data_IF_839878044101
#
_entry.id   IF_839878044101
#
_cell.length_a   1.000
_cell.length_b   1.000
_cell.length_c   1.000
_cell.angle_alpha   90.00
_cell.angle_beta   90.00
_cell.angle_gamma   90.00
#
_symmetry.space_group_name_H-M   'P 1'
#
loop_
_entity.id
_entity.type
_entity.pdbx_description
1 polymer ?
#
# COMPACT_ATOMS: atom_id res chain seq x y z
N UNK A 1 13.45 84.76 5.72
CA UNK A 1 13.50 85.89 4.70
C UNK A 1 11.18 85.81 5.15
N UNK A 2 11.20 86.52 5.29
CA UNK A 2 9.65 86.20 6.05
C UNK A 2 8.60 86.70 5.07
N UNK A 3 7.64 85.53 4.98
CA UNK A 3 6.74 85.23 3.69
C UNK A 3 5.83 86.48 3.93
N UNK A 4 5.70 87.46 4.84
CA UNK A 4 4.57 88.47 4.81
C UNK A 4 4.79 89.74 4.46
N UNK A 5 5.83 89.54 3.51
CA UNK A 5 5.42 91.28 2.60
C UNK A 5 5.25 90.68 1.27
N UNK A 6 4.71 90.27 1.23
CA UNK A 6 4.38 90.29 -0.30
C UNK A 6 2.56 90.91 -0.72
N UNK A 7 2.49 91.85 -1.96
CA UNK A 7 1.49 92.30 -2.12
C UNK A 7 0.51 91.51 -2.37
N UNK A 8 -1.20 91.70 -1.77
CA UNK A 8 -2.06 90.85 -1.74
C UNK A 8 -2.29 90.02 -3.33
N UNK A 9 -2.14 90.43 -4.29
CA UNK A 9 -2.18 88.99 -5.14
C UNK A 9 -1.07 88.06 -5.11
N UNK A 10 0.24 88.48 -5.17
CA UNK A 10 1.22 87.51 -4.89
C UNK A 10 0.65 86.60 -4.16
N UNK A 11 -0.05 86.36 -3.12
CA UNK A 11 0.11 85.12 -1.94
C UNK A 11 -1.15 84.32 -2.46
N UNK A 12 -1.99 84.90 -3.90
CA UNK A 12 -3.00 83.95 -4.39
C UNK A 12 -1.82 83.46 -5.58
N UNK A 13 -1.06 83.89 -6.28
CA UNK A 13 0.22 83.41 -7.03
C UNK A 13 1.03 81.85 -6.46
N UNK A 14 1.06 82.29 -5.36
CA UNK A 14 2.07 81.27 -4.31
C UNK A 14 1.25 80.11 -4.10
N UNK A 15 -0.53 80.29 -3.67
CA UNK A 15 -1.31 79.48 -3.41
C UNK A 15 -1.26 78.44 -4.52
N UNK A 16 -1.87 79.54 -5.82
CA UNK A 16 -2.20 78.60 -7.00
C UNK A 16 -0.87 77.83 -7.00
N UNK A 17 0.37 78.21 -6.95
CA UNK A 17 1.56 77.45 -7.22
C UNK A 17 1.57 75.57 -6.87
N UNK A 18 1.66 75.96 -5.54
CA UNK A 18 1.47 75.35 -4.68
C UNK A 18 0.58 74.50 -4.54
N UNK A 19 -0.70 74.81 -5.05
CA UNK A 19 -1.93 73.90 -5.21
C UNK A 19 -1.62 72.91 -6.30
N UNK A 20 -0.71 73.87 -7.82
CA UNK A 20 -0.44 73.29 -8.68
C UNK A 20 0.64 72.06 -9.11
N UNK A 21 1.41 72.35 -8.71
CA UNK A 21 2.50 71.47 -8.16
C UNK A 21 2.62 70.26 -7.33
N UNK A 22 1.24 70.24 -6.09
CA UNK A 22 0.53 69.36 -5.14
C UNK A 22 -0.02 68.40 -5.83
N UNK A 23 -0.95 68.67 -6.91
CA UNK A 23 -2.12 68.30 -7.53
C UNK A 23 -1.33 67.26 -8.62
N UNK A 24 0.24 68.18 -9.26
CA UNK A 24 1.04 67.30 -10.40
C UNK A 24 1.82 66.24 -9.97
N UNK A 25 2.69 66.31 -8.48
CA UNK A 25 3.20 65.18 -8.02
C UNK A 25 2.30 64.32 -7.66
N UNK A 26 0.73 64.55 -6.51
CA UNK A 26 -0.08 63.36 -6.26
C UNK A 26 -0.39 62.58 -7.48
N UNK A 27 -0.88 63.25 -8.64
CA UNK A 27 -0.93 62.41 -10.16
C UNK A 27 0.02 61.52 -10.71
N UNK A 28 1.52 61.94 -10.86
CA UNK A 28 2.13 61.71 -11.29
C UNK A 28 2.62 60.44 -9.87
N UNK A 29 3.08 60.32 -8.93
CA UNK A 29 3.20 59.50 -7.64
C UNK A 29 1.47 58.68 -7.43
N UNK A 30 0.71 58.77 -7.90
CA UNK A 30 -0.46 57.73 -8.02
C UNK A 30 -0.21 56.74 -9.20
N UNK A 31 0.11 58.08 -10.42
CA UNK A 31 0.39 56.61 -11.71
C UNK A 31 1.63 55.42 -11.49
N UNK A 32 2.42 56.18 -10.78
CA UNK A 32 3.79 55.42 -10.50
C UNK A 32 3.79 54.14 -9.60
N UNK A 33 2.67 54.65 -8.64
CA UNK A 33 2.43 53.69 -7.91
C UNK A 33 1.72 52.69 -8.15
N UNK A 34 0.67 52.79 -8.73
CA UNK A 34 -0.24 52.31 -9.75
C UNK A 34 0.19 51.23 -10.44
N UNK A 35 1.52 51.48 -11.21
CA UNK A 35 2.02 50.36 -12.13
C UNK A 35 3.17 49.67 -11.52
N UNK A 36 3.56 49.99 -10.37
CA UNK A 36 4.28 48.93 -9.47
C UNK A 36 3.47 48.37 -9.19
N UNK A 37 2.18 48.91 -8.39
CA UNK A 37 1.30 47.54 -7.87
C UNK A 37 0.75 46.25 -8.83
N UNK A 38 0.66 47.26 -10.19
CA UNK A 38 -0.33 45.50 -10.87
C UNK A 38 1.18 44.83 -11.59
N UNK A 39 2.19 45.53 -11.51
CA UNK A 39 3.36 44.86 -12.23
C UNK A 39 3.01 43.61 -10.80
N UNK A 40 3.76 44.44 -9.59
CA UNK A 40 3.75 43.19 -8.60
C UNK A 40 2.44 42.39 -8.05
N UNK A 41 1.14 42.64 -8.30
CA UNK A 41 0.12 41.40 -8.65
C UNK A 41 0.22 40.57 -10.14
N UNK A 42 1.03 41.56 -11.25
CA UNK A 42 0.85 40.19 -12.09
C UNK A 42 1.91 39.13 -11.60
N UNK A 43 2.97 39.58 -11.33
CA UNK A 43 4.27 38.88 -11.19
C UNK A 43 4.18 37.80 -9.70
N UNK A 44 3.30 38.41 -8.76
CA UNK A 44 2.88 37.44 -7.39
C UNK A 44 1.81 35.91 -7.68
N UNK A 45 0.95 36.30 -8.67
CA UNK A 45 0.13 35.38 -9.89
C UNK A 45 0.85 34.42 -10.76
N UNK A 46 1.76 35.08 -11.35
CA UNK A 46 2.61 34.59 -12.06
C UNK A 46 3.43 33.49 -11.23
N UNK A 47 3.89 33.60 -10.39
CA UNK A 47 4.71 32.63 -9.60
C UNK A 47 3.72 32.11 -8.52
N UNK A 48 3.03 32.25 -8.31
CA UNK A 48 1.62 31.38 -7.95
C UNK A 48 1.36 29.91 -8.77
N UNK A 49 0.98 30.69 -10.01
CA UNK A 49 0.61 29.67 -11.17
C UNK A 49 1.68 29.00 -11.41
N UNK A 50 2.86 29.15 -11.73
CA UNK A 50 4.16 28.28 -12.04
C UNK A 50 4.33 27.59 -10.66
N UNK A 51 4.21 28.05 -9.33
CA UNK A 51 4.12 26.93 -8.33
C UNK A 51 3.02 25.96 -8.56
N UNK A 52 1.98 26.21 -8.18
CA UNK A 52 0.63 25.29 -8.16
C UNK A 52 0.71 24.61 -9.87
N UNK A 53 1.58 24.84 -10.58
CA UNK A 53 2.10 23.66 -11.87
C UNK A 53 3.25 23.11 -11.09
N UNK A 54 4.08 23.43 -11.03
CA UNK A 54 5.37 22.63 -10.62
C UNK A 54 4.99 21.59 -9.43
N UNK A 55 4.25 21.77 -8.13
CA UNK A 55 3.34 21.14 -7.79
C UNK A 55 2.87 20.25 -7.82
N UNK A 56 1.71 20.46 -8.77
CA UNK A 56 0.77 19.24 -9.51
C UNK A 56 1.60 18.56 -10.42
N UNK A 57 2.57 18.96 -10.98
CA UNK A 57 3.65 17.85 -12.14
C UNK A 57 4.45 17.29 -10.86
N UNK A 58 4.93 17.94 -9.98
CA UNK A 58 5.61 16.61 -8.40
C UNK A 58 4.78 15.33 -7.97
N UNK A 59 3.73 15.99 -7.66
CA UNK A 59 2.52 15.18 -7.61
C UNK A 59 2.03 14.50 -8.36
N UNK A 60 2.03 14.63 -9.49
CA UNK A 60 1.80 13.64 -10.58
C UNK A 60 2.81 12.61 -11.14
N UNK A 61 3.99 13.07 -10.77
CA UNK A 61 5.24 11.92 -10.53
C UNK A 61 5.49 11.20 -9.98
N UNK A 62 5.04 11.57 -9.05
CA UNK A 62 4.95 10.84 -7.60
C UNK A 62 3.25 9.33 -7.21
N UNK A 63 2.63 10.19 -7.93
CA UNK A 63 1.23 9.31 -8.37
C UNK A 63 1.52 8.39 -9.03
N UNK A 64 2.12 8.66 -10.62
CA UNK A 64 2.73 7.49 -11.47
C UNK A 64 3.74 6.69 -11.43
N UNK A 65 4.99 7.10 -10.03
CA UNK A 65 5.90 6.68 -9.65
C UNK A 65 4.82 5.27 -8.75
N UNK A 66 4.45 5.82 -7.57
CA UNK A 66 3.78 5.15 -6.71
C UNK A 66 2.22 3.63 -7.53
N UNK A 67 2.23 4.05 -8.58
CA UNK A 67 1.07 3.60 -9.32
C UNK A 67 1.86 2.64 -10.14
N UNK A 68 3.22 2.22 -10.74
CA UNK A 68 3.82 1.79 -11.49
C UNK A 68 4.64 0.83 -10.02
N UNK A 69 5.22 1.02 -9.23
CA UNK A 69 5.64 0.41 -8.16
C UNK A 69 4.32 -0.33 -7.64
N UNK A 70 3.50 -0.35 -7.65
CA UNK A 70 1.81 -1.42 -7.25
C UNK A 70 1.74 -2.15 -7.60
N UNK A 71 1.95 -1.55 -9.41
CA UNK A 71 1.36 -2.49 -10.17
C UNK A 71 2.45 -3.59 -10.98
N UNK A 72 4.02 -3.33 -10.58
CA UNK A 72 5.03 -4.38 -10.16
C UNK A 72 4.41 -5.54 -9.45
N UNK A 73 4.38 -5.02 -7.93
CA UNK A 73 3.76 -5.86 -6.65
C UNK A 73 3.04 -6.68 -7.02
N UNK A 74 1.50 -6.09 -7.56
CA UNK A 74 0.36 -6.96 -8.02
C UNK A 74 0.87 -7.83 -9.46
N UNK A 75 1.64 -7.44 -9.57
CA UNK A 75 2.19 -8.80 -11.33
C UNK A 75 2.76 -9.51 -10.34
N UNK A 76 4.03 -9.56 -9.60
CA UNK A 76 4.48 -10.40 -8.90
C UNK A 76 3.90 -11.19 -8.28
N UNK A 77 2.66 -10.79 -7.51
CA UNK A 77 2.27 -11.66 -6.35
C UNK A 77 1.23 -12.37 -7.53
N UNK A 78 0.34 -11.82 -8.24
CA UNK A 78 -0.42 -12.83 -9.25
C UNK A 78 0.28 -13.96 -9.85
N UNK A 79 1.49 -13.39 -10.15
CA UNK A 79 2.21 -14.43 -11.31
C UNK A 79 2.48 -15.67 -10.13
N UNK A 80 3.21 -15.42 -8.68
CA UNK A 80 3.39 -16.59 -7.67
C UNK A 80 2.29 -17.10 -7.32
N UNK A 81 1.15 -16.88 -7.58
CA UNK A 81 -0.13 -17.70 -6.50
C UNK A 81 -0.77 -18.40 -7.99
N UNK A 82 -0.58 -18.02 -9.61
CA UNK A 82 -1.05 -18.72 -10.36
C UNK A 82 -0.10 -19.84 -10.29
N UNK A 83 1.37 -20.04 -9.95
CA UNK A 83 2.14 -21.22 -10.23
C UNK A 83 1.98 -21.66 -8.70
N UNK A 84 1.54 -21.41 -7.87
CA UNK A 84 1.49 -22.25 -6.33
C UNK A 84 0.14 -22.75 -6.93
N UNK A 85 -0.73 -22.48 -7.28
CA UNK A 85 -1.96 -22.84 -7.86
C UNK A 85 -2.11 -23.87 -9.02
N UNK A 86 -0.89 -24.23 -9.73
CA UNK A 86 -0.93 -24.55 -10.76
C UNK A 86 -0.19 -25.85 -10.22
N UNK A 87 0.75 -25.73 -8.90
CA UNK A 87 1.88 -27.02 -8.63
C UNK A 87 0.47 -27.54 -7.24
N UNK A 88 -0.28 -27.14 -6.85
CA UNK A 88 -1.23 -27.36 -5.87
C UNK A 88 -2.29 -28.69 -6.91
N UNK A 89 -2.97 -28.11 -7.89
CA UNK A 89 -3.80 -28.53 -8.95
C UNK A 89 -2.86 -29.92 -9.70
N UNK A 90 -2.32 -29.73 -10.09
CA UNK A 90 -1.19 -31.17 -10.37
C UNK A 90 -0.71 -32.01 -9.49
N UNK A 91 -0.72 -31.59 -8.01
CA UNK A 91 -0.75 -32.56 -6.69
C UNK A 91 -2.08 -33.48 -6.57
N UNK A 92 -3.20 -32.77 -6.76
CA UNK A 92 -4.39 -32.91 -7.10
C UNK A 92 -4.78 -33.93 -8.04
N UNK A 93 -4.43 -33.80 -8.78
CA UNK A 93 -4.76 -34.21 -10.02
C UNK A 93 -4.11 -36.15 -10.13
N UNK A 94 -2.82 -36.07 -8.74
CA UNK A 94 -2.32 -37.25 -8.79
C UNK A 94 -2.82 -38.26 -7.34
N UNK A 95 -3.67 -37.27 -6.59
CA UNK A 95 -3.90 -37.66 -5.52
C UNK A 95 -4.57 -39.38 -5.41
N UNK A 96 -5.30 -39.78 -6.48
CA UNK A 96 -6.28 -40.96 -6.64
C UNK A 96 -5.07 -41.75 -6.90
N UNK A 97 -3.97 -41.23 -7.48
CA UNK A 97 -2.98 -42.30 -8.24
C UNK A 97 -2.26 -43.17 -6.99
N UNK A 98 -2.54 -42.54 -5.44
CA UNK A 98 -1.75 -42.94 -4.49
C UNK A 98 -1.99 -42.91 -3.35
N UNK A 99 -3.64 -43.58 -3.53
CA UNK A 99 -4.38 -43.49 -2.48
C UNK A 99 -5.76 -44.43 -2.73
N UNK A 100 -5.76 -45.16 -3.92
CA UNK A 100 -7.11 -46.07 -4.50
C UNK A 100 -5.79 -47.63 -4.32
N UNK A 101 -4.19 -47.82 -4.85
CA UNK A 101 -3.52 -49.23 -5.01
C UNK A 101 -2.92 -48.67 -4.34
N UNK A 102 -2.04 -49.76 -3.22
CA UNK A 102 -0.83 -49.89 -2.40
C UNK A 102 -0.16 -51.07 -3.42
N UNK A 103 1.26 -51.31 -3.51
CA UNK A 103 1.57 -52.70 -4.11
C UNK A 103 2.81 -52.75 -2.43
N UNK A 104 3.06 -54.31 -2.07
CA UNK A 104 3.19 -54.79 -0.69
C UNK A 104 4.98 -54.37 -0.87
N UNK A 105 5.48 -54.84 -2.43
CA UNK A 105 6.70 -55.11 -2.34
C UNK A 105 6.96 -54.69 -3.86
N UNK A 106 8.27 -54.33 -4.57
CA UNK A 106 8.10 -54.51 -6.26
C UNK A 106 8.09 -54.91 -7.22
N UNK A 107 8.24 -56.33 -6.88
CA UNK A 107 7.39 -57.49 -7.71
C UNK A 107 6.46 -58.29 -7.50
N UNK A 108 5.56 -57.33 -6.56
CA UNK A 108 4.08 -57.97 -6.45
C UNK A 108 3.35 -56.93 -7.05
N UNK A 109 1.77 -57.88 -7.57
CA UNK A 109 1.15 -57.35 -8.03
C UNK A 109 0.22 -56.14 -7.15
N UNK A 110 -0.17 -54.75 -8.00
CA UNK A 110 -0.78 -53.80 -7.35
C UNK A 110 -2.38 -54.61 -6.10
N UNK A 111 -2.79 -53.86 -4.96
CA UNK A 111 -3.82 -54.48 -4.23
C UNK A 111 -4.43 -53.15 -3.96
N UNK A 112 -5.72 -53.26 -3.74
CA UNK A 112 -6.69 -52.45 -3.05
C UNK A 112 -6.07 -51.54 -1.62
N UNK A 113 -5.98 -50.54 -1.75
CA UNK A 113 -5.76 -49.88 -0.22
C UNK A 113 -6.37 -50.39 1.15
N UNK A 114 -6.03 -50.73 2.20
CA UNK A 114 -6.81 -50.94 3.26
C UNK A 114 -7.69 -49.73 3.85
N UNK A 115 -9.03 -50.05 4.10
CA UNK A 115 -9.90 -48.77 4.54
C UNK A 115 -8.98 -48.27 5.62
N UNK A 116 -8.56 -46.82 5.44
CA UNK A 116 -8.23 -46.00 6.68
C UNK A 116 -9.17 -45.43 7.15
N UNK A 117 -9.12 -45.12 8.60
CA UNK A 117 -10.57 -44.50 9.14
C UNK A 117 -9.70 -43.81 9.85
N UNK A 118 -9.99 -42.63 9.76
CA UNK A 118 -9.65 -41.29 10.75
C UNK A 118 -11.03 -41.13 11.21
N UNK A 119 -10.94 -40.59 12.36
CA UNK A 119 -11.73 -40.52 13.60
C UNK A 119 -12.17 -39.02 13.60
N UNK A 120 -13.42 -38.42 14.61
CA UNK A 120 -13.71 -37.36 14.94
C UNK A 120 -12.67 -37.18 16.28
N UNK A 121 -12.34 -37.39 16.70
CA UNK A 121 -11.30 -37.17 17.53
C UNK A 121 -10.08 -36.43 16.88
N UNK A 122 -9.86 -37.54 15.64
CA UNK A 122 -8.09 -36.94 14.69
C UNK A 122 -8.49 -35.68 14.10
N UNK A 123 -9.83 -35.20 13.54
CA UNK A 123 -10.13 -34.30 12.95
C UNK A 123 -10.00 -32.89 13.99
N UNK A 124 -10.42 -33.45 15.13
CA UNK A 124 -10.63 -32.35 16.46
C UNK A 124 -9.40 -31.64 16.42
N UNK A 125 -8.73 -32.47 16.25
CA UNK A 125 -6.98 -32.27 16.92
C UNK A 125 -6.55 -31.54 15.63
N UNK A 126 -6.81 -32.47 14.32
CA UNK A 126 -6.44 -31.70 13.08
C UNK A 126 -6.55 -30.18 12.95
N UNK A 127 -7.96 -30.12 13.23
CA UNK A 127 -8.63 -28.42 13.14
C UNK A 127 -8.07 -27.70 13.72
N UNK A 128 -7.57 -28.25 14.98
CA UNK A 128 -6.69 -27.16 16.48
C UNK A 128 -5.72 -26.83 16.06
N UNK A 129 -4.95 -27.76 15.10
CA UNK A 129 -3.62 -27.54 14.89
C UNK A 129 -3.28 -26.74 13.48
N UNK A 130 -4.14 -27.21 12.94
CA UNK A 130 -4.56 -25.96 11.27
C UNK A 130 -4.92 -24.37 11.75
N UNK A 131 -5.08 -23.82 13.34
CA UNK A 131 -5.82 -22.99 13.37
C UNK A 131 -7.46 -22.47 13.06
N UNK A 132 -8.26 -23.86 12.79
CA UNK A 132 -8.98 -23.93 11.92
C UNK A 132 -10.19 -23.54 13.42
N UNK A 133 -10.43 -24.56 14.38
CA UNK A 133 -10.94 -24.23 15.75
C UNK A 133 -10.04 -23.44 17.10
N UNK A 134 -9.53 -22.88 16.88
CA UNK A 134 -8.93 -21.96 18.11
C UNK A 134 -9.82 -20.76 18.51
N UNK A 135 -9.66 -20.85 19.46
CA UNK A 135 -10.86 -20.27 20.07
C UNK A 135 -10.15 -18.71 20.58
N UNK A 136 -11.03 -17.51 20.33
CA UNK A 136 -10.47 -16.76 19.76
C UNK A 136 -9.70 -15.89 21.45
N UNK A 137 -9.57 -16.53 22.42
CA UNK A 137 -8.65 -16.03 23.68
C UNK A 137 -7.77 -16.89 23.67
N UNK A 138 -6.88 -16.54 23.65
CA UNK A 138 -5.34 -17.09 23.77
C UNK A 138 -5.66 -18.59 25.13
N UNK A 139 -4.70 -19.79 23.91
CA UNK A 139 -4.59 -20.66 25.02
C UNK A 139 -4.08 -20.62 26.66
N UNK A 140 -4.97 -20.83 27.60
CA UNK A 140 -4.52 -21.70 29.01
C UNK A 140 -3.71 -22.38 28.68
N UNK A 141 -2.79 -22.70 29.86
CA UNK A 141 -2.39 -24.27 29.96
C UNK A 141 -3.53 -24.81 30.35
N UNK A 142 -4.63 -25.17 29.84
CA UNK A 142 -5.42 -26.18 30.66
C UNK A 142 -5.13 -27.73 30.16
N UNK A 143 -5.43 -28.34 31.01
CA UNK A 143 -4.95 -30.05 30.30
C UNK A 143 -5.93 -30.35 29.24
N UNK A 144 -5.38 -30.90 28.51
CA UNK A 144 -5.37 -31.58 27.18
C UNK A 144 -7.09 -32.26 27.48
N UNK A 145 -8.53 -31.45 27.06
CA UNK A 145 -9.70 -32.38 27.20
C UNK A 145 -9.47 -33.96 26.88
N UNK A 146 -10.15 -34.27 27.89
CA UNK A 146 -10.56 -36.20 27.86
C UNK A 146 -10.71 -36.44 26.46
N UNK A 147 -10.59 -37.62 25.63
CA UNK A 147 -11.12 -38.10 24.93
C UNK A 147 -12.22 -38.81 24.73
N UNK A 148 -13.36 -37.89 24.22
CA UNK A 148 -14.90 -38.10 24.25
C UNK A 148 -14.54 -39.54 23.50
N UNK A 149 -16.04 -40.34 23.52
CA UNK A 149 -16.50 -41.80 23.32
C UNK A 149 -16.86 -41.00 21.66
N UNK A 150 -17.54 -39.80 21.70
CA UNK A 150 -17.65 -39.56 19.95
C UNK A 150 -17.06 -39.76 19.31
N UNK A 151 -15.39 -38.92 19.95
CA UNK A 151 -14.39 -38.87 19.31
C UNK A 151 -13.60 -39.71 18.55
N UNK A 152 -13.79 -41.48 18.90
CA UNK A 152 -13.96 -42.88 18.26
C UNK A 152 -14.78 -42.91 16.75
N UNK A 153 -15.57 -42.01 16.70
CA UNK A 153 -16.63 -42.09 15.51
C UNK A 153 -15.79 -42.03 14.44
N UNK A 154 -16.10 -42.45 12.89
CA UNK A 154 -15.35 -42.29 12.01
C UNK A 154 -16.28 -40.80 11.68
N UNK A 155 -15.14 -40.12 10.93
CA UNK A 155 -15.33 -38.81 10.37
C UNK A 155 -16.04 -38.73 9.02
N UNK A 156 -15.54 -40.00 8.31
CA UNK A 156 -16.19 -40.22 7.20
C UNK A 156 -15.78 -39.70 5.76
N UNK A 157 -14.07 -39.61 6.37
CA UNK A 157 -13.06 -38.65 5.60
C UNK A 157 -11.98 -40.16 4.83
N UNK A 158 -12.10 -39.30 3.30
CA UNK A 158 -10.58 -40.55 2.91
C UNK A 158 -9.53 -40.01 3.05
N UNK A 159 -8.33 -40.78 2.81
CA UNK A 159 -7.13 -40.21 2.83
C UNK A 159 -6.69 -39.55 1.64
N UNK A 160 -7.44 -39.43 0.52
CA UNK A 160 -7.36 -38.35 -0.56
C UNK A 160 -8.08 -37.26 -0.22
N UNK A 161 -9.06 -36.96 0.68
CA UNK A 161 -9.70 -35.63 1.16
C UNK A 161 -8.48 -35.05 2.06
N UNK A 162 -7.83 -35.59 3.12
CA UNK A 162 -6.65 -34.95 3.43
C UNK A 162 -5.45 -34.64 2.51
N UNK A 163 -5.10 -35.26 1.87
CA UNK A 163 -4.29 -35.02 0.94
C UNK A 163 -4.62 -34.03 -0.01
N UNK A 164 -5.94 -33.76 -0.48
CA UNK A 164 -6.27 -32.52 -1.23
C UNK A 164 -6.21 -31.61 -0.36
N UNK A 165 -6.94 -31.38 1.19
CA UNK A 165 -6.84 -30.43 2.28
C UNK A 165 -5.27 -29.84 2.40
N UNK A 166 -4.45 -30.44 2.24
CA UNK A 166 -2.64 -30.42 2.39
C UNK A 166 -2.22 -29.83 1.78
N UNK A 167 -2.90 -29.85 0.04
CA UNK A 167 -2.69 -29.32 -0.92
C UNK A 167 -2.70 -28.06 -0.85
N UNK A 168 -3.62 -28.12 -0.50
CA UNK A 168 -4.95 -26.62 -0.29
C UNK A 168 -3.96 -25.71 0.66
N UNK A 169 -3.90 -26.02 1.87
CA UNK A 169 -3.20 -25.95 2.87
C UNK A 169 -1.49 -25.42 2.61
N UNK A 170 -1.10 -26.04 1.65
CA UNK A 170 0.20 -25.94 1.21
C UNK A 170 0.34 -24.39 0.48
N UNK A 171 -0.54 -24.61 -0.47
CA UNK A 171 -1.02 -23.48 -1.48
C UNK A 171 -0.87 -22.30 -1.13
N UNK A 172 -1.47 -22.08 -0.15
CA UNK A 172 -2.02 -20.82 1.08
C UNK A 172 -0.68 -20.59 2.13
N UNK A 173 -0.40 -21.40 2.18
CA UNK A 173 1.05 -20.80 3.35
C UNK A 173 1.81 -20.68 2.50
N UNK A 174 2.15 -21.31 0.62
CA UNK A 174 3.25 -20.19 0.39
C UNK A 174 2.94 -19.27 -0.40
N UNK A 175 1.48 -19.12 -0.60
CA UNK A 175 0.66 -17.58 -0.86
C UNK A 175 0.98 -16.60 0.17
N UNK A 176 0.59 -16.27 1.18
CA UNK A 176 0.91 -16.23 2.32
C UNK A 176 2.73 -15.37 2.53
N UNK A 177 3.78 -16.79 2.52
CA UNK A 177 5.37 -16.46 2.37
C UNK A 177 5.34 -14.94 1.41
N UNK A 178 4.86 -15.99 -0.03
CA UNK A 178 4.75 -14.75 -0.92
C UNK A 178 4.18 -12.92 -0.52
N UNK A 179 3.53 -12.82 -0.06
CA UNK A 179 3.00 -11.25 0.37
C UNK A 179 3.84 -11.10 1.18
N UNK A 180 4.30 -11.81 1.85
CA UNK A 180 5.08 -11.23 3.22
C UNK A 180 6.69 -10.88 3.02
N UNK A 181 7.00 -11.85 1.57
CA UNK A 181 8.37 -11.27 1.32
C UNK A 181 8.19 -10.46 0.00
N UNK A 182 7.41 -9.89 -0.03
CA UNK A 182 7.15 -8.90 -1.57
C UNK A 182 6.91 -7.86 -0.52
N UNK A 183 6.27 -7.36 0.69
CA UNK A 183 6.41 -6.41 1.93
C UNK A 183 7.80 -6.13 2.29
N UNK A 184 8.28 -7.67 2.27
CA UNK A 184 9.63 -6.91 3.10
C UNK A 184 10.93 -6.50 2.07
N UNK A 185 10.52 -7.24 0.57
CA UNK A 185 11.50 -6.68 -0.56
C UNK A 185 11.06 -4.80 -0.97
N UNK A 186 10.01 -5.10 -0.71
CA UNK A 186 9.92 -3.44 -0.47
C UNK A 186 9.90 -2.55 0.30
N UNK A 187 9.70 -2.73 1.58
CA UNK A 187 10.48 -2.09 2.40
C UNK A 187 12.32 -1.68 2.35
N UNK A 188 12.98 -2.89 2.28
CA UNK A 188 14.49 -2.59 2.35
C UNK A 188 14.20 -1.36 1.31
N UNK A 189 13.89 -1.98 0.02
CA UNK A 189 14.20 -0.83 -1.36
C UNK A 189 13.79 0.32 -0.79
N UNK A 190 12.64 0.91 0.09
CA UNK A 190 12.41 2.05 -0.02
C UNK A 190 13.06 2.56 1.25
N UNK A 191 13.68 1.79 2.28
CA UNK A 191 14.73 2.45 3.44
C UNK A 191 16.21 2.55 2.49
N UNK A 192 16.83 1.55 1.67
CA UNK A 192 18.44 1.97 0.89
C UNK A 192 17.99 3.23 0.07
N UNK A 193 17.33 3.59 -0.58
CA UNK A 193 17.09 4.67 -1.08
C UNK A 193 16.56 5.86 -0.14
N UNK A 194 16.67 5.97 0.95
CA UNK A 194 16.09 6.77 2.02
C UNK A 194 18.24 7.44 2.46
N UNK A 195 18.37 6.11 2.58
CA UNK A 195 20.21 6.14 3.06
C UNK A 195 20.49 7.08 2.41
N UNK A 196 20.60 5.96 0.72
CA UNK A 196 21.07 7.17 -0.52
C UNK A 196 20.92 8.91 -0.65
N UNK A 197 19.51 9.09 -0.13
CA UNK A 197 19.35 10.51 -0.45
C UNK A 197 19.81 11.77 1.32
N UNK A 198 20.39 10.76 1.95
CA UNK A 198 20.82 11.72 3.37
C UNK A 198 22.58 10.99 3.31
N UNK A 199 23.15 10.54 2.48
CA UNK A 199 24.65 10.12 2.65
C UNK A 199 25.12 11.56 1.34
N UNK A 200 24.96 12.27 1.14
CA UNK A 200 25.26 12.90 -0.05
C UNK A 200 25.07 14.45 0.85
N UNK A 201 25.66 15.02 2.13
CA UNK A 201 26.08 16.13 2.86
C UNK A 201 27.53 15.97 3.08
#
# INVERSE_FOLDING_TARGET
MNLLSLPRPGLWYMAAAVLLSAGAGFTMGYRQGKQHAEHALITLQKQHADALLAATQNALAEQTRLHAEADWLQAALSKAQVKHASQAQYVKERINDVTQVYRPALAQVDTPQPRCVFTRGFMRLWNRAIGADLPATPFTDEPADPTDAADAVDAGLQPADLLAHLADYGQYCRNLAAQTNGLIDWTLETNQKKDVFHGSD
#
